data_IF_992488578371
#
_entry.id   IF_992488578371
#
_cell.length_a   1.000
_cell.length_b   1.000
_cell.length_c   1.000
_cell.angle_alpha   90.00
_cell.angle_beta   90.00
_cell.angle_gamma   90.00
#
_symmetry.space_group_name_H-M   'P 1'
#
loop_
_entity.id
_entity.type
_entity.pdbx_description
1 polymer ?
#
# COMPACT_ATOMS: atom_id res chain seq x y z
N UNK A 1 5.55 11.01 11.94
CA UNK A 1 5.84 9.50 12.71
C UNK A 1 5.30 8.35 11.78
N UNK A 2 4.65 8.11 10.62
CA UNK A 2 3.62 7.51 10.28
C UNK A 2 4.84 7.14 8.69
N UNK A 3 5.45 8.45 8.06
CA UNK A 3 6.48 7.48 7.68
C UNK A 3 7.99 7.18 8.04
N UNK A 4 8.13 7.53 9.02
CA UNK A 4 9.44 6.40 9.82
C UNK A 4 8.99 4.85 10.25
N UNK A 5 7.70 4.90 10.68
CA UNK A 5 7.30 3.68 10.95
C UNK A 5 7.09 2.76 9.87
N UNK A 6 6.89 3.62 8.83
CA UNK A 6 6.57 2.69 7.06
C UNK A 6 7.82 2.33 7.03
N UNK A 7 8.59 2.66 6.63
CA UNK A 7 9.98 2.65 6.30
C UNK A 7 10.84 1.94 7.32
N UNK A 8 10.60 2.03 8.39
CA UNK A 8 11.10 0.80 9.14
C UNK A 8 10.40 -0.83 8.68
N UNK A 9 9.03 -0.09 8.47
CA UNK A 9 8.63 -1.82 8.72
C UNK A 9 8.77 -2.65 7.06
N UNK A 10 9.27 -1.21 5.78
CA UNK A 10 9.71 -1.82 4.72
C UNK A 10 10.59 -2.77 4.76
N UNK A 11 12.08 -2.26 5.33
CA UNK A 11 12.91 -2.40 5.90
C UNK A 11 13.61 -3.63 6.83
N UNK A 12 12.57 -4.11 7.41
CA UNK A 12 12.72 -4.75 8.14
C UNK A 12 12.47 -6.66 7.36
N UNK A 13 11.94 -6.16 6.47
CA UNK A 13 11.76 -7.83 5.69
C UNK A 13 11.16 -9.00 6.46
N UNK A 14 11.31 -9.00 8.01
CA UNK A 14 10.77 -10.60 8.71
C UNK A 14 9.55 -10.24 9.52
N UNK A 15 8.62 -11.47 10.04
CA UNK A 15 7.35 -11.47 10.60
C UNK A 15 5.88 -11.02 9.79
N UNK A 16 6.32 -11.15 8.63
CA UNK A 16 5.49 -10.22 7.87
C UNK A 16 4.08 -11.23 7.81
N UNK A 17 4.63 -12.66 7.75
CA UNK A 17 3.42 -14.00 7.83
C UNK A 17 3.40 -14.62 9.13
N UNK A 18 2.12 -14.55 9.92
CA UNK A 18 1.85 -15.43 10.73
C UNK A 18 1.08 -16.95 10.36
N UNK A 19 1.39 -17.93 10.47
CA UNK A 19 0.87 -19.27 10.84
C UNK A 19 0.88 -19.70 12.26
N UNK A 20 -0.06 -18.84 13.14
CA UNK A 20 0.19 -19.48 14.52
C UNK A 20 -1.45 -20.17 15.04
N UNK A 21 -1.73 -21.23 15.04
CA UNK A 21 -3.00 -21.80 15.41
C UNK A 21 -3.51 -22.03 14.27
N UNK A 22 -3.06 -22.27 12.78
CA UNK A 22 -3.48 -22.47 12.01
C UNK A 22 -4.16 -21.17 11.31
N UNK A 23 -4.09 -19.99 12.10
CA UNK A 23 -4.60 -18.69 11.58
C UNK A 23 -3.47 -18.37 10.28
N UNK A 24 -3.71 -18.05 8.83
CA UNK A 24 -2.84 -17.60 7.82
C UNK A 24 -2.85 -16.21 7.84
N UNK A 25 -2.28 -15.20 8.54
CA UNK A 25 -2.07 -13.71 8.29
C UNK A 25 -0.85 -13.56 7.78
N UNK A 26 -1.49 -12.75 6.53
CA UNK A 26 -0.69 -11.59 5.73
C UNK A 26 -0.61 -10.53 5.98
N UNK A 27 0.46 -9.74 6.06
CA UNK A 27 0.65 -8.23 6.70
C UNK A 27 -0.32 -7.33 5.33
N UNK A 28 -0.63 -6.47 5.61
CA UNK A 28 -1.25 -5.35 4.42
C UNK A 28 0.07 -4.70 3.63
N UNK A 29 0.93 -4.82 4.32
CA UNK A 29 2.08 -4.29 3.45
C UNK A 29 2.80 -4.90 2.65
N UNK A 30 2.91 -5.95 2.73
CA UNK A 30 3.57 -6.94 1.95
C UNK A 30 2.95 -7.47 1.10
N UNK A 31 1.78 -7.31 0.78
CA UNK A 31 0.72 -7.80 -0.16
C UNK A 31 0.02 -7.22 -1.40
N UNK A 32 0.76 -7.50 -2.60
CA UNK A 32 0.55 -8.96 -2.84
C UNK A 32 2.15 -9.68 -2.71
N UNK A 33 2.24 -10.76 -1.59
CA UNK A 33 3.38 -11.12 -1.72
C UNK A 33 4.13 -11.42 -3.56
N UNK A 34 5.19 -10.32 -4.15
CA UNK A 34 5.87 -11.52 -5.16
C UNK A 34 6.68 -12.35 -4.93
N UNK A 35 7.88 -12.26 -4.24
CA UNK A 35 8.69 -13.20 -4.17
C UNK A 35 8.83 -13.27 -2.95
N UNK A 36 8.98 -14.46 -1.87
CA UNK A 36 9.08 -14.86 -0.86
C UNK A 36 8.79 -16.18 -0.06
N UNK A 37 9.47 -16.67 1.14
CA UNK A 37 9.14 -17.78 1.97
C UNK A 37 7.71 -18.30 2.34
N UNK A 38 6.51 -17.00 2.30
CA UNK A 38 5.46 -17.90 2.55
C UNK A 38 4.58 -18.46 1.60
N UNK A 39 3.43 -19.21 1.70
CA UNK A 39 2.87 -19.86 1.07
C UNK A 39 1.85 -18.66 0.04
N UNK A 40 1.78 -17.97 0.52
CA UNK A 40 1.43 -16.28 -0.52
C UNK A 40 2.13 -16.11 -1.92
N UNK A 41 3.58 -16.33 -1.79
CA UNK A 41 4.38 -15.80 -2.58
C UNK A 41 3.88 -15.95 -4.42
N UNK A 42 3.66 -15.51 -4.95
CA UNK A 42 2.81 -15.67 -6.34
C UNK A 42 4.08 -16.32 -7.68
N UNK A 43 5.26 -15.86 -7.23
CA UNK A 43 6.48 -16.43 -8.32
C UNK A 43 7.30 -16.78 -7.34
N UNK A 44 6.80 -17.60 -6.05
CA UNK A 44 7.43 -18.64 -5.37
C UNK A 44 9.08 -17.88 -4.89
N UNK A 45 9.82 -18.46 -4.03
CA UNK A 45 10.94 -18.13 -3.75
C UNK A 45 11.83 -16.85 -4.24
N UNK A 46 12.56 -16.64 -3.12
CA UNK A 46 13.22 -15.44 -3.42
C UNK A 46 14.83 -15.61 -5.03
N UNK A 47 14.80 -14.80 -5.96
CA UNK A 47 14.90 -15.13 -6.99
C UNK A 47 16.53 -15.22 -6.46
N UNK A 48 17.56 -16.23 -7.49
CA UNK A 48 19.09 -16.38 -7.30
C UNK A 48 19.56 -14.89 -7.26
N UNK A 49 19.20 -14.38 -8.52
CA UNK A 49 19.92 -13.40 -9.76
C UNK A 49 19.72 -11.92 -8.57
N UNK A 50 19.20 -12.57 -7.15
CA UNK A 50 18.84 -10.87 -6.46
C UNK A 50 20.32 -10.34 -5.75
N UNK A 51 20.94 -9.29 -5.95
CA UNK A 51 22.32 -9.00 -5.40
C UNK A 51 22.43 -8.74 -4.19
N UNK A 52 22.96 -9.79 -3.86
CA UNK A 52 23.28 -9.64 -2.08
C UNK A 52 23.09 -8.61 -0.99
N UNK A 53 24.04 -7.53 -2.30
CA UNK A 53 24.54 -6.48 -1.24
C UNK A 53 23.01 -5.58 -1.08
N UNK A 54 21.85 -5.86 -1.89
CA UNK A 54 20.92 -5.49 -1.77
C UNK A 54 19.45 -6.15 -0.90
N UNK A 55 19.33 -5.39 0.59
CA UNK A 55 18.44 -5.92 1.20
C UNK A 55 17.23 -6.40 0.58
N UNK A 56 16.58 -7.59 0.89
CA UNK A 56 15.34 -7.86 -0.25
C UNK A 56 14.33 -7.77 0.88
N UNK A 57 13.42 -7.21 0.20
CA UNK A 57 11.92 -7.09 1.28
C UNK A 57 10.86 -7.21 0.51
N UNK A 58 9.87 -8.18 0.60
CA UNK A 58 9.09 -8.23 -0.49
C UNK A 58 8.14 -6.60 -0.23
N UNK A 59 7.78 -6.34 0.73
CA UNK A 59 7.19 -4.74 0.60
C UNK A 59 7.33 -3.93 -0.11
N UNK A 60 9.33 -3.90 -0.37
CA UNK A 60 9.69 -2.72 -0.87
C UNK A 60 9.35 -2.57 -2.87
N UNK A 61 9.03 -4.14 -3.21
CA UNK A 61 8.39 -4.21 -4.49
C UNK A 61 7.38 -4.01 -4.55
N UNK A 62 6.27 -3.46 -3.59
CA UNK A 62 5.13 -3.35 -3.79
C UNK A 62 4.63 -1.60 -3.41
N UNK A 63 5.17 -1.88 -2.32
CA UNK A 63 5.10 0.06 -1.69
C UNK A 63 5.12 1.12 -2.72
N UNK A 64 5.42 1.05 -3.38
CA UNK A 64 5.98 2.22 -4.11
C UNK A 64 4.24 2.59 -4.98
N UNK A 65 3.05 1.56 -5.24
CA UNK A 65 2.13 1.61 -6.12
C UNK A 65 1.20 2.38 -4.78
N UNK A 66 0.91 1.63 -3.56
CA UNK A 66 0.09 2.69 -2.60
C UNK A 66 0.74 3.66 -1.85
N UNK A 67 2.19 3.85 -2.29
CA UNK A 67 2.82 5.43 -1.59
C UNK A 67 2.46 5.68 -3.14
N UNK A 68 2.81 5.98 -3.86
CA UNK A 68 2.39 6.65 -5.43
C UNK A 68 0.94 7.01 -5.64
N UNK A 69 0.22 6.08 -5.17
CA UNK A 69 -1.34 6.77 -5.39
C UNK A 69 -1.35 7.73 -3.98
N UNK A 70 -0.88 7.72 -2.76
CA UNK A 70 -1.07 8.76 -1.98
C UNK A 70 -0.41 10.27 -2.47
N UNK A 71 1.11 9.94 -2.58
CA UNK A 71 1.54 10.92 -3.33
C UNK A 71 0.85 11.97 -4.22
N UNK A 72 0.17 10.86 -5.44
CA UNK A 72 -0.58 11.87 -6.53
C UNK A 72 -1.68 12.27 -6.16
N UNK A 73 -2.47 12.44 -4.79
CA UNK A 73 -3.79 12.19 -4.66
C UNK A 73 -4.25 14.02 -5.07
N UNK A 74 -5.73 14.27 -4.58
CA UNK A 74 -5.79 15.73 -4.93
C UNK A 74 -5.17 16.30 -3.59
N UNK A 75 -5.22 15.95 -2.28
CA UNK A 75 -5.02 16.17 -0.93
C UNK A 75 -3.47 16.38 -0.87
N UNK A 76 -2.56 15.81 -1.03
CA UNK A 76 -1.42 15.90 -1.41
C UNK A 76 -0.86 16.65 -2.53
N UNK A 77 -1.35 17.16 -3.71
CA UNK A 77 -1.37 17.88 -4.89
C UNK A 77 -1.62 19.30 -3.97
N UNK A 78 -2.90 19.60 -2.97
CA UNK A 78 -3.05 20.83 -2.40
C UNK A 78 -1.64 20.88 -1.75
N UNK A 79 -1.23 20.05 -0.70
CA UNK A 79 0.19 20.49 -0.55
C UNK A 79 1.23 20.99 -1.34
N UNK A 80 0.95 20.23 -2.05
CA UNK A 80 2.34 20.83 -2.87
C UNK A 80 2.38 22.45 -3.39
N UNK A 81 0.99 23.06 -3.88
CA UNK A 81 0.62 24.24 -4.45
C UNK A 81 1.03 25.22 -3.40
N UNK A 82 0.49 24.67 -2.27
CA UNK A 82 1.05 25.63 -1.05
C UNK A 82 2.39 25.53 -0.51
N UNK A 83 3.23 24.14 -0.64
CA UNK A 83 4.19 24.58 0.07
C UNK A 83 5.38 25.33 -1.28
N UNK A 84 5.48 24.85 -2.27
CA UNK A 84 5.97 25.35 -3.52
C UNK A 84 5.58 26.15 -4.48
N UNK A 85 4.36 26.63 -4.61
CA UNK A 85 3.90 27.20 -5.39
C UNK A 85 3.27 28.90 -4.30
N UNK A 86 2.62 28.52 -3.56
CA UNK A 86 1.69 29.49 -2.71
C UNK A 86 0.49 30.13 -3.15
N UNK A 87 0.55 28.72 -3.48
CA UNK A 87 -1.11 28.86 -4.46
C UNK A 87 -2.25 28.46 -3.63
N UNK A 88 -3.37 29.26 -3.58
CA UNK A 88 -2.66 30.60 -2.48
C UNK A 88 -2.77 30.34 -0.83
N UNK A 89 -1.62 30.38 0.01
CA UNK A 89 -1.41 30.25 0.99
C UNK A 89 -2.60 29.95 2.16
N UNK A 90 -3.09 31.32 1.78
CA UNK A 90 -4.89 31.66 2.97
C UNK A 90 -5.29 31.91 1.97
N UNK A 91 -6.98 32.32 2.45
CA UNK A 91 -8.45 32.97 1.56
C UNK A 91 -7.86 34.29 1.13
N UNK A 92 -7.49 34.77 2.12
CA UNK A 92 -7.20 36.42 1.76
C UNK A 92 -5.57 36.72 1.15
N UNK A 93 -5.20 36.04 1.12
CA UNK A 93 -3.46 36.07 0.44
C UNK A 93 -3.21 35.89 -1.00
N UNK A 94 -3.34 36.31 -2.29
CA UNK A 94 -3.56 36.75 -3.71
C UNK A 94 -2.03 35.57 -3.81
N UNK A 95 -2.45 34.60 -5.57
CA UNK A 95 -1.61 33.75 -5.52
C UNK A 95 -0.38 34.80 -6.11
N UNK A 96 1.58 34.31 -5.85
CA UNK A 96 2.46 35.06 -6.32
C UNK A 96 2.45 34.89 -7.67
N UNK A 97 1.55 33.74 -7.98
CA UNK A 97 1.83 33.54 -9.90
C UNK A 97 1.18 34.06 -10.71
N UNK A 98 1.82 34.32 -11.80
CA UNK A 98 1.49 35.06 -13.14
C UNK A 98 1.06 34.35 -13.99
N UNK A 99 0.75 33.22 -14.15
CA UNK A 99 0.26 32.20 -14.74
C UNK A 99 0.39 30.70 -14.78
N UNK A 100 -0.74 30.18 -15.02
CA UNK A 100 -1.15 28.41 -14.98
C UNK A 100 -0.94 27.81 -16.01
N UNK A 101 0.43 26.90 -16.70
CA UNK A 101 0.71 26.01 -17.63
C UNK A 101 -0.33 25.07 -17.59
N UNK A 102 -0.85 24.43 -16.71
CA UNK A 102 -1.71 22.93 -16.72
C UNK A 102 -0.91 22.23 -15.92
N UNK A 103 -1.51 21.01 -15.76
CA UNK A 103 -0.91 20.17 -15.54
C UNK A 103 -0.05 18.93 -16.37
N UNK A 104 0.47 20.10 -17.45
CA UNK A 104 1.08 19.44 -18.55
C UNK A 104 2.62 19.38 -18.60
N UNK A 105 3.10 20.24 -17.34
CA UNK A 105 4.54 20.38 -17.58
C UNK A 105 5.00 20.15 -15.89
N UNK A 106 6.27 19.91 -15.49
CA UNK A 106 7.06 19.15 -14.63
C UNK A 106 7.01 20.63 -13.90
N UNK A 107 6.12 19.56 -12.48
CA UNK A 107 6.21 18.41 -12.07
C UNK A 107 4.78 18.20 -11.81
N UNK A 108 4.01 19.35 -12.44
CA UNK A 108 2.24 19.59 -11.77
C UNK A 108 2.07 17.66 -12.96
N UNK A 109 3.09 17.52 -14.36
CA UNK A 109 2.45 16.39 -14.91
C UNK A 109 2.56 15.11 -13.84
N UNK A 110 3.08 14.79 -12.61
CA UNK A 110 2.93 13.97 -11.74
C UNK A 110 1.47 13.82 -11.19
N UNK A 111 0.88 14.69 -10.98
CA UNK A 111 -0.96 14.63 -10.66
C UNK A 111 -1.30 14.11 -11.80
N UNK A 112 -0.99 14.48 -12.76
CA UNK A 112 -1.92 13.47 -14.35
C UNK A 112 -1.83 12.43 -13.49
N UNK A 113 -0.44 11.81 -13.60
CA UNK A 113 -0.47 10.11 -13.07
C UNK A 113 -1.39 9.09 -12.08
N UNK A 114 -1.73 10.67 -11.31
CA UNK A 114 -2.81 10.10 -10.55
C UNK A 114 -4.02 8.71 -11.03
N UNK A 115 -4.57 8.95 -12.38
CA UNK A 115 -5.16 8.51 -12.43
C UNK A 115 -4.70 6.78 -13.55
N UNK A 116 -3.70 6.66 -13.26
CA UNK A 116 -2.65 5.14 -13.48
C UNK A 116 -2.61 4.81 -12.13
N UNK A 117 -2.16 5.21 -11.24
CA UNK A 117 -1.89 4.70 -9.71
C UNK A 117 -3.66 4.01 -9.20
N UNK A 118 -4.90 5.00 -9.39
CA UNK A 118 -5.81 4.52 -8.84
C UNK A 118 -6.13 3.51 -9.48
N UNK A 119 -6.03 2.95 -10.93
CA UNK A 119 -6.30 1.86 -11.83
C UNK A 119 -5.36 0.81 -10.74
N UNK A 120 -3.96 0.78 -10.56
CA UNK A 120 -3.45 -0.21 -9.70
C UNK A 120 -3.83 -0.35 -8.38
N UNK A 121 -3.90 1.43 -7.42
CA UNK A 121 -4.81 0.49 -6.12
C UNK A 121 -6.00 -0.32 -6.20
N UNK A 122 -6.88 0.29 -7.32
CA UNK A 122 -8.38 -0.54 -6.88
C UNK A 122 -7.70 -2.66 -7.42
N UNK A 123 -6.60 -2.26 -7.87
CA UNK A 123 -6.44 -4.14 -7.95
C UNK A 123 -5.73 -4.56 -6.97
N UNK A 124 -5.04 -3.60 -6.15
CA UNK A 124 -4.19 -3.81 -4.40
C UNK A 124 -5.68 -4.22 -3.59
N UNK A 125 -7.09 -3.42 -3.68
CA UNK A 125 -7.61 -3.30 -3.03
C UNK A 125 -8.46 -5.20 -2.99
N UNK A 126 -8.54 -5.54 -4.58
CA UNK A 126 -9.17 -6.50 -4.67
C UNK A 126 -8.34 -7.87 -3.80
N UNK A 127 -7.08 -7.76 -3.97
CA UNK A 127 -5.95 -8.37 -3.61
C UNK A 127 -6.45 -8.49 -2.31
N UNK A 128 -6.27 -7.49 -1.63
CA UNK A 128 -6.45 -7.23 0.20
C UNK A 128 -7.74 -7.74 0.23
N UNK A 129 -8.62 -7.72 -0.27
CA UNK A 129 -10.06 -8.36 0.14
C UNK A 129 -9.89 -9.55 0.10
N UNK A 130 -9.13 -10.75 -0.83
CA UNK A 130 -8.94 -11.93 -1.31
C UNK A 130 -8.49 -12.37 0.16
N UNK A 131 -7.30 -11.56 0.29
CA UNK A 131 -6.70 -11.83 1.77
C UNK A 131 -7.10 -11.78 2.79
N UNK A 132 -8.14 -10.55 3.07
CA UNK A 132 -9.22 -10.71 4.01
C UNK A 132 -10.00 -11.69 4.23
N UNK A 133 -10.42 -12.01 3.27
CA UNK A 133 -11.53 -13.38 3.03
C UNK A 133 -10.63 -14.63 3.45
N UNK A 134 -9.55 -14.87 2.52
CA UNK A 134 -8.67 -15.86 3.11
C UNK A 134 -7.96 -15.97 4.48
N UNK A 135 -8.09 -14.87 5.35
CA UNK A 135 -7.96 -14.83 7.00
C UNK A 135 -8.71 -15.56 7.90
N UNK A 136 -10.16 -15.39 7.30
CA UNK A 136 -11.12 -16.55 7.90
C UNK A 136 -11.56 -18.03 7.75
N UNK A 137 -10.50 -18.09 7.09
CA UNK A 137 -10.49 -19.74 6.82
C UNK A 137 -9.39 -20.35 7.86
N UNK A 138 -8.88 -20.60 9.14
CA UNK A 138 -8.41 -21.12 9.90
C UNK A 138 -8.13 -23.22 9.61
N UNK A 139 -6.83 -23.40 9.88
CA UNK A 139 -6.48 -24.59 9.79
C UNK A 139 -6.42 -25.67 10.72
N UNK A 140 -7.27 -26.55 11.20
CA UNK A 140 -7.12 -27.46 11.96
C UNK A 140 -5.93 -28.25 11.71
N UNK A 141 -5.59 -28.55 13.53
CA UNK A 141 -4.12 -29.86 13.24
C UNK A 141 -4.85 -30.63 12.05
N UNK A 142 -5.67 -31.56 12.55
CA UNK A 142 -6.24 -32.33 11.48
C UNK A 142 -6.24 -31.86 10.04
N UNK A 143 -5.54 -30.64 9.42
CA UNK A 143 -5.60 -30.36 8.02
C UNK A 143 -7.30 -29.88 7.90
N UNK A 144 -8.44 -29.68 8.46
CA UNK A 144 -9.38 -29.38 7.98
C UNK A 144 -9.67 -28.12 8.23
N UNK A 145 -10.23 -26.80 6.91
CA UNK A 145 -10.30 -25.69 6.88
C UNK A 145 -11.78 -25.28 7.84
N UNK A 146 -11.73 -24.65 8.87
CA UNK A 146 -12.52 -24.06 9.50
C UNK A 146 -13.08 -22.93 9.48
N UNK A 147 -14.09 -22.13 9.76
CA UNK A 147 -14.20 -20.73 9.73
C UNK A 147 -13.94 -19.90 11.24
N UNK A 148 -13.20 -19.19 11.02
CA UNK A 148 -12.67 -18.67 12.28
C UNK A 148 -12.81 -17.06 12.26
N UNK A 149 -12.80 -16.41 13.96
CA UNK A 149 -12.77 -15.40 13.71
C UNK A 149 -11.69 -14.62 15.10
N UNK A 150 -10.53 -14.09 14.42
CA UNK A 150 -9.44 -13.81 15.18
C UNK A 150 -9.40 -12.41 15.18
N UNK A 151 -8.58 -11.89 16.11
CA UNK A 151 -8.10 -10.26 16.05
C UNK A 151 -7.36 -9.64 14.88
N UNK A 152 -6.41 -10.59 14.17
CA UNK A 152 -6.11 -10.33 12.90
C UNK A 152 -6.85 -10.12 12.15
N UNK A 153 -8.10 -11.09 11.74
CA UNK A 153 -9.32 -11.15 10.75
C UNK A 153 -10.17 -10.12 10.95
N UNK A 154 -9.73 -9.44 11.90
CA UNK A 154 -10.87 -8.19 12.46
C UNK A 154 -10.14 -6.84 11.64
N UNK A 155 -8.65 -7.03 11.83
CA UNK A 155 -7.78 -5.90 11.52
C UNK A 155 -7.58 -5.58 10.23
N UNK A 156 -7.26 -7.05 9.36
CA UNK A 156 -7.20 -7.38 7.89
C UNK A 156 -8.59 -6.43 7.52
N UNK A 157 -9.78 -6.89 7.87
CA UNK A 157 -10.88 -6.73 7.59
C UNK A 157 -11.37 -5.44 6.95
N UNK A 158 -10.74 -4.62 8.87
CA UNK A 158 -11.03 -2.79 8.72
C UNK A 158 -10.16 -2.48 7.81
N UNK A 159 -8.71 -3.41 7.65
CA UNK A 159 -7.72 -2.51 6.81
C UNK A 159 -8.47 -2.14 5.35
N UNK A 160 -9.06 -2.65 4.67
CA UNK A 160 -9.42 -3.17 3.58
C UNK A 160 -10.74 -2.27 3.35
N UNK A 161 -11.58 -2.45 4.21
CA UNK A 161 -13.11 -1.44 4.31
C UNK A 161 -12.54 -0.12 4.67
N UNK A 162 -11.56 0.19 5.42
CA UNK A 162 -11.40 1.93 5.49
C UNK A 162 -10.42 2.10 4.06
N UNK A 163 -9.73 1.52 3.57
CA UNK A 163 -8.62 1.60 2.34
C UNK A 163 -9.53 1.47 1.18
N UNK A 164 -10.60 0.73 1.28
CA UNK A 164 -11.78 0.89 0.03
C UNK A 164 -12.53 2.10 -0.09
N UNK A 165 -13.16 2.91 1.09
CA UNK A 165 -13.55 3.64 1.57
C UNK A 165 -12.86 5.05 1.06
N UNK A 166 -11.46 4.95 1.86
CA UNK A 166 -10.70 6.36 0.87
C UNK A 166 -10.49 6.37 -0.24
N UNK A 167 -10.89 5.18 -1.58
CA UNK A 167 -10.37 5.24 -2.87
C UNK A 167 -11.40 5.66 -3.13
N UNK A 168 -13.03 5.41 -2.99
CA UNK A 168 -13.65 4.67 -3.60
C UNK A 168 -15.38 6.62 -2.81
N UNK A 169 -14.50 7.06 -1.36
CA UNK A 169 -15.19 7.97 -1.03
C UNK A 169 -14.43 9.45 -1.44
#
# INVERSE_FOLDING_TARGET
TFLVYSTWAAFQGNHYWLDQNGANYLSPFYSPELFGSSPHAIFGPKPAWWPAWLLFSPALLVLWAPAGFRLTCYYYRGAYYKAFWADPPACAVGEPRIGYPGETSFPLILQNIHRYFLYLALIFILVLLHDAWSAFWFTSPSGDRHFGLGVGTIVLTLNVILLGGYTFG
#
